data_IF_462432470131
#
_entry.id   IF_462432470131
#
_cell.length_a   1.000
_cell.length_b   1.000
_cell.length_c   1.000
_cell.angle_alpha   90.00
_cell.angle_beta   90.00
_cell.angle_gamma   90.00
#
_symmetry.space_group_name_H-M   'P 1'
#
loop_
_entity.id
_entity.type
_entity.pdbx_description
1 polymer ?
#
# COMPACT_ATOMS: atom_id res chain seq x y z
N UNK A 1 9.18 11.72 1.02
CA UNK A 1 8.62 10.45 1.21
C UNK A 1 9.32 8.89 1.58
N UNK A 2 9.23 8.85 3.06
CA UNK A 2 9.65 7.09 3.61
C UNK A 2 9.03 5.84 2.76
N UNK A 3 9.69 5.22 2.72
CA UNK A 3 9.00 3.51 2.33
C UNK A 3 9.49 2.33 3.11
N UNK A 4 8.72 2.19 4.35
CA UNK A 4 8.88 0.88 4.94
C UNK A 4 8.43 -0.41 4.34
N UNK A 5 8.83 -1.65 4.27
CA UNK A 5 8.24 -2.50 3.93
C UNK A 5 8.62 -3.45 5.60
N UNK A 6 7.13 -3.71 4.88
CA UNK A 6 6.72 -4.65 6.95
C UNK A 6 6.15 -5.84 6.54
N UNK A 7 6.03 -6.50 7.35
CA UNK A 7 4.47 -7.69 7.41
C UNK A 7 3.42 -6.95 8.07
N UNK A 8 2.30 -7.89 7.56
CA UNK A 8 1.29 -7.07 7.91
C UNK A 8 0.81 -7.08 9.65
N UNK A 9 1.53 -7.56 10.33
CA UNK A 9 1.22 -8.13 11.66
C UNK A 9 2.35 -6.28 12.49
N UNK A 10 2.78 -5.71 11.68
CA UNK A 10 3.78 -4.53 11.81
C UNK A 10 3.44 -3.50 11.43
N UNK A 11 2.53 -3.12 10.72
CA UNK A 11 1.51 -2.09 10.56
C UNK A 11 0.91 -1.54 11.65
N UNK A 12 1.67 -0.41 12.12
CA UNK A 12 1.41 0.40 13.03
C UNK A 12 -0.33 0.54 13.30
N UNK A 13 -0.58 0.68 15.32
CA UNK A 13 -1.89 1.04 15.53
C UNK A 13 -2.40 2.18 14.96
N UNK A 14 -3.79 2.28 14.11
CA UNK A 14 -3.86 3.73 13.43
C UNK A 14 -3.11 3.88 12.07
N UNK A 15 -2.72 3.35 11.80
CA UNK A 15 -1.95 3.19 10.73
C UNK A 15 -2.75 2.51 9.35
N UNK A 16 -2.41 3.02 8.06
CA UNK A 16 -2.42 2.42 6.79
C UNK A 16 -1.42 1.89 6.00
N UNK A 17 -1.42 0.78 5.36
CA UNK A 17 -0.59 0.34 4.78
C UNK A 17 -0.18 -0.03 3.08
N UNK A 18 0.04 -0.09 1.96
CA UNK A 18 -0.22 -0.26 0.30
C UNK A 18 0.18 -1.80 0.62
N UNK A 19 -1.32 -2.70 0.48
CA UNK A 19 -0.98 -4.14 -0.03
C UNK A 19 -0.30 -4.29 -1.18
N UNK A 20 0.59 -4.69 -1.24
CA UNK A 20 0.95 -5.10 -3.20
C UNK A 20 0.52 -6.66 -3.11
N UNK A 21 -0.42 -7.56 -3.71
CA UNK A 21 -0.69 -9.07 -4.35
C UNK A 21 -0.80 -8.76 -5.85
N UNK A 22 -0.61 -10.26 -6.38
CA UNK A 22 -0.53 -10.81 -7.71
C UNK A 22 -2.01 -11.34 -7.55
N UNK A 23 -2.77 -10.72 -8.24
CA UNK A 23 -4.52 -11.40 -8.88
C UNK A 23 -4.71 -11.15 -10.49
N UNK A 24 -5.19 -12.13 -11.08
CA UNK A 24 -4.66 -12.63 -12.41
C UNK A 24 -3.66 -12.45 -13.00
N UNK A 25 -2.60 -12.49 -12.52
CA UNK A 25 -1.45 -12.57 -12.96
C UNK A 25 -0.88 -10.98 -13.04
N UNK A 26 -1.49 -10.04 -12.83
CA UNK A 26 -1.13 -8.47 -12.75
C UNK A 26 -0.78 -8.14 -11.21
N UNK A 27 0.16 -7.29 -10.75
CA UNK A 27 0.21 -7.10 -9.96
C UNK A 27 -0.59 -5.38 -9.46
N UNK A 28 -1.49 -5.73 -8.27
CA UNK A 28 -2.25 -5.28 -7.94
C UNK A 28 -2.28 -4.79 -6.31
N UNK A 29 -2.93 -3.60 -6.44
CA UNK A 29 -2.73 -2.54 -4.86
C UNK A 29 -4.43 -2.67 -4.04
N UNK A 30 -4.23 -2.97 -2.75
CA UNK A 30 -5.25 -2.34 -1.62
C UNK A 30 -4.87 -1.97 -0.65
N UNK A 31 -5.75 -1.32 0.63
CA UNK A 31 -5.08 -0.57 1.64
C UNK A 31 -5.72 -2.16 2.82
N UNK A 32 -4.61 -1.85 3.88
CA UNK A 32 -4.59 -2.28 5.22
C UNK A 32 -4.94 -0.94 5.98
N UNK A 33 -5.93 -1.27 6.72
CA UNK A 33 -5.82 -0.33 7.45
C UNK A 33 -6.01 -1.13 8.81
N UNK A 34 -5.40 -0.54 9.98
CA UNK A 34 -4.66 -1.21 10.69
C UNK A 34 -5.67 -0.58 12.17
N UNK A 35 -6.57 -0.74 12.80
CA UNK A 35 -7.45 0.24 13.53
C UNK A 35 -7.09 -0.06 15.06
N UNK A 36 -7.66 1.27 15.40
CA UNK A 36 -7.30 1.36 17.05
C UNK A 36 -7.93 0.37 18.08
N UNK A 37 -8.69 -0.31 17.54
CA UNK A 37 -8.88 -1.30 18.20
C UNK A 37 -8.38 -2.75 17.75
N UNK A 38 -7.74 -2.42 17.25
CA UNK A 38 -6.16 -3.87 16.36
C UNK A 38 -6.74 -4.60 15.50
N UNK A 39 -8.11 -4.26 14.88
CA UNK A 39 -8.61 -4.95 13.92
C UNK A 39 -7.97 -4.65 12.58
N UNK A 40 -7.64 -5.38 11.72
CA UNK A 40 -6.79 -5.20 10.34
C UNK A 40 -8.24 -5.30 9.17
N UNK A 41 -8.32 -4.34 8.47
CA UNK A 41 -9.41 -4.81 7.51
C UNK A 41 -8.46 -4.12 6.12
N UNK A 42 -8.89 -5.12 5.63
CA UNK A 42 -8.65 -4.85 4.23
C UNK A 42 -9.74 -4.03 2.93
N UNK A 43 -9.41 -3.21 2.31
CA UNK A 43 -9.72 -2.63 1.16
C UNK A 43 -10.06 -3.43 0.04
N UNK A 44 -11.37 -3.54 -0.53
CA UNK A 44 -11.14 -4.05 -2.13
C UNK A 44 -10.00 -3.73 -2.91
N UNK A 45 -9.73 -4.19 -3.99
CA UNK A 45 -9.03 -3.25 -4.74
C UNK A 45 -9.41 -2.98 -6.20
N UNK A 46 -9.18 -1.49 -6.22
CA UNK A 46 -10.00 -0.79 -6.92
C UNK A 46 -10.11 -1.03 -8.75
N UNK A 47 -8.71 -1.66 -9.01
CA UNK A 47 -8.28 -2.11 -10.57
C UNK A 47 -6.79 -2.31 -10.42
N UNK A 48 -6.47 -3.85 -11.20
CA UNK A 48 -5.30 -4.55 -11.45
C UNK A 48 -4.68 -3.32 -12.19
N UNK A 49 -3.29 -3.66 -12.16
CA UNK A 49 -1.84 -2.68 -12.68
C UNK A 49 -1.70 -1.47 -11.95
N UNK A 50 -0.86 -0.04 -12.96
CA UNK A 50 -0.25 0.85 -12.06
C UNK A 50 -2.03 1.68 -12.44
N UNK A 51 -2.65 1.59 -12.60
CA UNK A 51 -4.22 2.69 -12.71
C UNK A 51 -4.70 2.59 -11.24
N UNK A 52 -4.63 0.93 -10.86
CA UNK A 52 -4.90 0.96 -9.34
C UNK A 52 -3.93 1.05 -8.54
N UNK A 53 -2.82 0.86 -8.51
CA UNK A 53 -1.39 1.01 -7.82
C UNK A 53 -1.34 2.47 -7.56
N UNK A 54 -1.36 3.69 -8.80
CA UNK A 54 -0.72 4.69 -8.49
C UNK A 54 -1.82 5.80 -7.59
N UNK A 55 -3.29 5.51 -7.77
CA UNK A 55 -4.40 5.97 -6.81
C UNK A 55 -4.03 5.47 -5.56
N UNK A 56 -3.85 4.42 -5.24
CA UNK A 56 -3.81 4.14 -3.88
C UNK A 56 -2.55 4.18 -3.37
N UNK A 57 -1.63 4.37 -3.72
CA UNK A 57 -0.68 5.16 -2.91
C UNK A 57 -0.47 6.58 -2.78
N UNK A 58 -1.68 7.57 -3.97
CA UNK A 58 -1.77 8.64 -3.92
C UNK A 58 -2.25 8.90 -2.64
N UNK A 59 -3.61 8.29 -2.54
CA UNK A 59 -4.63 8.18 -1.61
C UNK A 59 -4.24 7.68 0.02
N UNK A 60 -3.02 6.95 0.24
CA UNK A 60 -2.29 6.80 1.33
C UNK A 60 -1.36 8.29 1.73
N UNK A 61 -0.50 9.07 0.50
CA UNK A 61 -0.14 9.72 1.08
C UNK A 61 -0.63 10.94 1.27
N UNK A 62 -1.82 11.29 0.81
CA UNK A 62 -3.06 12.52 1.17
C UNK A 62 -3.05 12.45 2.88
N UNK A 63 -2.94 10.54 3.17
CA UNK A 63 -3.35 10.86 5.13
C UNK A 63 -1.89 10.69 5.68
N UNK A 64 -0.86 10.25 4.82
CA UNK A 64 0.71 10.79 5.80
C UNK A 64 1.61 11.42 4.62
N UNK A 65 1.75 12.07 4.11
CA UNK A 65 2.68 12.49 3.25
C UNK A 65 4.21 11.99 2.60
N UNK A 66 4.59 12.05 4.28
CA UNK A 66 5.71 11.63 4.62
C UNK A 66 6.25 10.09 4.49
N UNK A 67 5.26 9.06 4.68
CA UNK A 67 5.38 8.34 5.01
C UNK A 67 4.50 7.08 4.88
N UNK A 68 5.07 5.85 3.89
CA UNK A 68 3.99 4.61 3.24
C UNK A 68 5.03 3.56 3.87
N UNK A 69 3.83 3.08 4.54
CA UNK A 69 4.07 1.14 5.06
C UNK A 69 3.59 0.25 3.50
N UNK A 70 4.38 -0.32 3.50
CA UNK A 70 4.01 -1.63 2.32
C UNK A 70 3.95 -3.03 2.77
N UNK A 71 3.16 -3.66 2.92
CA UNK A 71 2.97 -4.66 2.83
C UNK A 71 3.17 -5.73 1.42
N UNK A 72 4.08 -6.75 1.24
CA UNK A 72 4.58 -7.01 0.05
C UNK A 72 4.19 -8.74 0.24
N UNK A 73 2.24 -9.18 -0.03
CA UNK A 73 1.96 -10.77 -0.37
C UNK A 73 2.90 -11.39 -1.22
N UNK A 74 2.19 -12.87 -1.37
CA UNK A 74 3.57 -13.85 -1.60
C UNK A 74 3.22 -13.53 -3.26
N UNK A 75 4.70 -13.71 -4.27
CA UNK A 75 4.62 -13.84 -5.59
C UNK A 75 4.70 -11.58 -5.72
N UNK A 76 4.20 -10.92 -4.92
CA UNK A 76 4.45 -9.67 -4.94
C UNK A 76 5.59 -9.01 -4.86
N UNK A 77 6.05 -7.83 -5.33
CA UNK A 77 7.18 -7.20 -5.65
C UNK A 77 6.88 -6.17 -5.69
N UNK A 78 7.99 -4.62 -4.61
CA UNK A 78 7.78 -3.10 -4.95
C UNK A 78 9.01 -2.98 -5.91
N UNK A 79 8.25 -2.21 -7.15
CA UNK A 79 9.26 -1.75 -8.38
C UNK A 79 10.11 -1.02 -7.99
N UNK A 80 11.26 -1.18 -8.55
CA UNK A 80 12.79 -0.81 -7.88
C UNK A 80 12.45 0.93 -8.78
N UNK A 81 11.72 1.05 -9.73
CA UNK A 81 11.33 2.67 -10.37
C UNK A 81 9.60 2.93 -10.02
N UNK A 82 9.33 2.98 -9.39
CA UNK A 82 8.51 3.53 -8.23
C UNK A 82 8.70 5.29 -8.93
N UNK A 83 8.12 5.84 -9.28
CA UNK A 83 8.53 7.55 -9.77
C UNK A 83 8.34 8.13 -8.61
N UNK A 84 9.19 8.90 -8.16
CA UNK A 84 9.63 10.19 -7.25
C UNK A 84 8.33 11.03 -7.63
N UNK A 85 7.27 10.40 -6.70
CA UNK A 85 6.14 11.72 -6.74
C UNK A 85 6.63 12.96 -5.78
N UNK A 86 7.27 13.35 -7.17
CA UNK A 86 7.77 14.84 -6.65
C UNK A 86 6.05 15.66 -6.15
N UNK A 87 6.31 16.35 -5.16
CA UNK A 87 5.07 17.19 -4.49
C UNK A 87 5.50 18.17 -5.43
N UNK A 88 4.07 18.17 -6.05
CA UNK A 88 2.85 19.30 -6.79
C UNK A 88 3.34 20.16 -5.54
#
# INVERSE_FOLDING_TARGET
MRCDLVHIEQVPLGECALRLFVADAELTASIIEHRCDGRLVLSDAPKPGLDGIVPTITLLLQRRPDHLYVVLEQDAYWPETFPKLHGA
#
